data_IF_428918181495
#
_entry.id   IF_428918181495
#
_cell.length_a   1.000
_cell.length_b   1.000
_cell.length_c   1.000
_cell.angle_alpha   90.00
_cell.angle_beta   90.00
_cell.angle_gamma   90.00
#
_symmetry.space_group_name_H-M   'P 1'
#
loop_
_entity.id
_entity.type
_entity.pdbx_description
1 polymer ?
#
# COMPACT_ATOMS: atom_id res chain seq x y z
N UNK A 1 14.21 30.06 1.89
CA UNK A 1 12.97 30.28 3.27
C UNK A 1 12.12 31.02 2.59
N UNK A 2 10.87 30.55 3.17
CA UNK A 2 9.98 31.64 2.42
C UNK A 2 8.94 31.20 3.51
N UNK A 3 8.61 32.41 4.48
CA UNK A 3 7.53 32.12 5.83
C UNK A 3 6.30 32.96 5.01
N UNK A 4 5.38 32.33 4.92
CA UNK A 4 3.93 32.60 4.93
C UNK A 4 3.68 34.10 5.57
N UNK A 5 2.97 35.29 5.27
CA UNK A 5 2.22 36.27 5.77
C UNK A 5 0.81 35.70 6.26
N UNK A 6 0.69 35.58 7.48
CA UNK A 6 -0.22 35.38 8.45
C UNK A 6 -1.19 36.78 8.34
N UNK A 7 -1.98 37.36 8.07
CA UNK A 7 -2.84 38.64 7.92
C UNK A 7 -4.21 37.53 8.71
N UNK A 8 -4.17 38.23 10.07
CA UNK A 8 -5.32 37.88 10.71
C UNK A 8 -6.38 39.16 10.87
N UNK A 9 -7.33 38.86 10.47
CA UNK A 9 -8.45 39.53 10.09
C UNK A 9 -9.75 39.06 10.45
N UNK A 10 -10.01 39.23 12.23
CA UNK A 10 -11.47 38.45 12.30
C UNK A 10 -12.01 38.12 13.38
N UNK A 11 -12.53 38.72 14.48
CA UNK A 11 -13.14 38.15 15.90
C UNK A 11 -13.13 36.63 15.98
N UNK A 12 -12.27 35.74 16.48
CA UNK A 12 -12.41 34.23 17.19
C UNK A 12 -13.62 33.17 16.79
N UNK A 13 -12.71 33.23 15.86
CA UNK A 13 -13.88 32.12 14.92
C UNK A 13 -13.27 30.87 15.54
N UNK A 14 -13.90 29.91 16.07
CA UNK A 14 -13.45 28.74 16.51
C UNK A 14 -13.35 27.63 14.86
N UNK A 15 -11.79 28.02 14.40
CA UNK A 15 -11.51 27.03 13.54
C UNK A 15 -11.74 26.01 13.86
N UNK A 16 -12.86 24.95 12.84
CA UNK A 16 -13.01 23.98 13.02
C UNK A 16 -11.91 23.35 12.24
N UNK A 17 -10.76 22.59 13.19
CA UNK A 17 -9.51 21.92 12.42
C UNK A 17 -10.19 20.53 11.89
N UNK A 18 -11.23 20.16 11.08
CA UNK A 18 -11.34 18.80 10.31
C UNK A 18 -9.84 18.59 10.16
N UNK A 19 -9.42 17.17 10.86
CA UNK A 19 -8.60 16.68 10.40
C UNK A 19 -8.72 15.71 9.72
N UNK A 20 -9.02 16.23 8.12
CA UNK A 20 -8.66 15.22 7.36
C UNK A 20 -7.98 13.98 7.39
N UNK A 21 -8.32 12.23 8.10
CA UNK A 21 -7.62 11.31 7.77
C UNK A 21 -7.17 10.97 6.52
N UNK A 22 -6.34 11.97 6.16
CA UNK A 22 -5.55 11.73 4.89
C UNK A 22 -4.85 10.19 5.90
N UNK A 23 -4.32 9.20 5.74
CA UNK A 23 -3.83 8.43 5.97
C UNK A 23 -3.43 8.03 5.10
N UNK A 24 -1.99 8.54 4.70
CA UNK A 24 -1.24 7.98 3.55
C UNK A 24 -1.00 6.65 3.01
N UNK A 25 -1.20 6.70 1.59
CA UNK A 25 -1.20 5.48 0.98
C UNK A 25 0.05 4.52 2.07
N UNK A 26 1.15 5.30 2.16
CA UNK A 26 2.68 4.63 2.44
C UNK A 26 2.18 4.01 3.78
N UNK A 27 1.83 5.09 4.59
CA UNK A 27 1.47 4.37 6.25
C UNK A 27 0.23 3.12 5.72
N UNK A 28 -0.80 2.84 5.18
CA UNK A 28 -1.54 1.79 5.21
C UNK A 28 -0.46 0.80 4.58
N UNK A 29 -0.12 0.80 3.34
CA UNK A 29 1.07 -0.47 2.70
C UNK A 29 1.68 -0.68 3.78
N UNK A 30 2.86 0.00 4.12
CA UNK A 30 3.37 -0.16 5.58
C UNK A 30 2.87 -1.10 6.63
N UNK A 31 1.96 -0.69 6.85
CA UNK A 31 0.79 -1.26 7.93
C UNK A 31 0.30 -2.65 7.24
N UNK A 32 0.11 -2.61 6.59
CA UNK A 32 -0.29 -4.04 5.77
C UNK A 32 1.16 -5.20 5.02
N UNK A 33 1.89 -4.61 5.13
CA UNK A 33 3.26 -5.35 5.08
C UNK A 33 3.43 -5.77 6.47
N UNK A 34 3.84 -5.30 7.22
CA UNK A 34 4.15 -5.74 8.56
C UNK A 34 3.28 -6.81 9.21
N UNK A 35 1.72 -6.87 8.37
CA UNK A 35 0.82 -8.25 8.84
C UNK A 35 1.21 -8.99 8.11
N UNK A 36 1.59 -8.88 7.10
CA UNK A 36 1.77 -9.82 5.64
C UNK A 36 2.98 -10.92 6.54
N UNK A 37 2.18 -12.16 6.97
CA UNK A 37 3.24 -13.35 7.25
C UNK A 37 3.65 -14.16 5.50
N UNK A 38 4.59 -13.66 5.23
CA UNK A 38 5.22 -14.58 4.04
C UNK A 38 6.12 -15.75 4.43
N UNK A 39 5.74 -16.83 3.54
CA UNK A 39 5.98 -18.65 3.53
C UNK A 39 5.95 -18.73 2.22
N UNK A 40 6.66 -19.54 1.93
CA UNK A 40 7.21 -20.40 0.82
C UNK A 40 5.68 -21.53 0.48
N UNK A 41 5.62 -20.96 -0.87
CA UNK A 41 4.32 -21.71 -1.44
C UNK A 41 4.51 -23.35 -1.58
N UNK A 42 4.05 -24.23 -1.05
CA UNK A 42 3.84 -25.47 -0.70
C UNK A 42 4.17 -26.53 -1.81
N UNK A 43 3.00 -25.60 -3.06
CA UNK A 43 2.52 -26.20 -4.42
C UNK A 43 3.78 -25.40 -5.25
N UNK A 44 4.65 -24.44 -5.21
CA UNK A 44 5.67 -24.12 -6.16
C UNK A 44 7.10 -23.52 -5.81
N UNK A 45 7.95 -24.09 -5.73
CA UNK A 45 8.94 -23.63 -5.35
C UNK A 45 9.85 -22.42 -5.60
N UNK A 46 10.20 -21.63 -4.96
CA UNK A 46 10.65 -20.11 -4.88
C UNK A 46 9.73 -19.38 -4.96
N UNK A 47 8.24 -19.23 -4.90
CA UNK A 47 6.90 -18.70 -4.65
C UNK A 47 6.88 -18.32 -3.70
N UNK A 48 7.17 -17.23 -2.78
CA UNK A 48 6.31 -16.50 -1.46
C UNK A 48 5.30 -15.97 -1.66
N UNK A 49 4.53 -16.38 -0.42
CA UNK A 49 3.02 -16.11 -0.37
C UNK A 49 2.89 -15.37 0.90
N UNK A 50 1.72 -14.55 0.65
CA UNK A 50 1.29 -14.24 2.01
C UNK A 50 -0.34 -13.51 2.24
N UNK A 51 -1.08 -13.84 3.03
CA UNK A 51 -2.60 -13.38 2.69
C UNK A 51 -2.57 -12.23 4.14
N UNK A 52 -3.59 -11.40 3.25
CA UNK A 52 -4.19 -10.61 4.19
C UNK A 52 -5.57 -9.94 4.06
N UNK A 53 -6.32 -10.82 5.36
CA UNK A 53 -7.91 -10.99 5.26
C UNK A 53 -8.21 -11.97 4.46
N UNK A 54 -8.98 -11.34 3.52
CA UNK A 54 -9.31 -12.57 2.27
C UNK A 54 -8.36 -12.41 1.09
N UNK A 55 -7.05 -11.69 1.12
CA UNK A 55 -6.43 -10.79 -0.16
C UNK A 55 -5.32 -12.10 0.02
N UNK A 56 -4.87 -12.81 -0.96
CA UNK A 56 -3.92 -13.42 -1.33
C UNK A 56 -2.33 -12.45 -2.00
N UNK A 57 -1.39 -12.60 -1.68
CA UNK A 57 -0.23 -12.01 -2.43
C UNK A 57 0.85 -13.00 -2.52
N UNK A 58 1.43 -13.05 -4.16
CA UNK A 58 2.65 -14.33 -4.17
C UNK A 58 3.54 -12.94 -4.90
N UNK A 59 4.60 -13.45 -4.06
CA UNK A 59 5.70 -12.86 -4.76
C UNK A 59 6.79 -13.69 -5.30
N UNK A 60 8.02 -13.81 -6.53
CA UNK A 60 8.62 -14.82 -7.46
C UNK A 60 9.82 -14.12 -7.87
N UNK A 61 10.58 -14.94 -7.92
CA UNK A 61 12.17 -14.60 -8.83
C UNK A 61 12.21 -14.65 -10.03
N UNK A 62 12.19 -13.95 -10.74
CA UNK A 62 12.00 -14.14 -12.39
C UNK A 62 13.47 -14.71 -12.77
N UNK A 63 13.50 -15.08 -14.30
CA UNK A 63 15.13 -15.64 -14.71
C UNK A 63 15.97 -14.30 -14.67
N UNK A 64 15.64 -13.05 -14.90
CA UNK A 64 16.02 -11.91 -15.68
C UNK A 64 16.30 -11.41 -14.29
N UNK A 65 16.44 -11.39 -12.82
CA UNK A 65 16.94 -11.16 -11.66
C UNK A 65 15.82 -10.19 -11.37
N UNK A 66 14.86 -9.91 -11.88
CA UNK A 66 13.54 -9.46 -11.52
C UNK A 66 13.06 -10.35 -10.35
N UNK A 67 11.76 -8.95 -9.85
CA UNK A 67 10.70 -9.89 -8.30
C UNK A 67 9.30 -9.78 -9.34
N UNK A 68 9.02 -10.93 -9.67
CA UNK A 68 7.26 -10.85 -9.86
C UNK A 68 6.41 -10.52 -8.76
N UNK A 69 5.48 -10.20 -8.57
CA UNK A 69 4.51 -9.87 -7.42
C UNK A 69 2.77 -9.88 -8.06
N UNK A 70 2.22 -10.69 -7.73
CA UNK A 70 0.42 -10.78 -7.70
C UNK A 70 -0.34 -10.49 -6.89
N UNK A 71 -1.26 -9.90 -6.75
CA UNK A 71 -2.58 -9.94 -5.72
C UNK A 71 -3.04 -10.71 -6.55
N UNK A 72 -4.21 -11.64 -5.66
CA UNK A 72 -4.99 -12.12 -5.71
C UNK A 72 -5.22 -12.73 -7.29
N UNK A 73 -6.25 -13.03 -8.57
CA UNK A 73 -5.77 -13.57 -10.17
C UNK A 73 -5.85 -12.30 -10.36
N UNK A 74 -5.38 -11.18 -10.52
CA UNK A 74 -4.82 -9.56 -11.20
C UNK A 74 -3.67 -9.97 -12.00
N UNK A 75 -3.87 -9.01 -13.12
CA UNK A 75 -2.21 -8.86 -13.63
C UNK A 75 -1.38 -8.57 -12.57
N UNK A 76 -0.36 -9.34 -12.29
CA UNK A 76 1.12 -8.57 -11.47
C UNK A 76 1.59 -7.40 -11.95
N UNK A 77 2.97 -7.49 -11.29
CA UNK A 77 3.92 -6.32 -11.71
C UNK A 77 5.27 -6.90 -11.74
N UNK A 78 6.33 -6.15 -12.27
CA UNK A 78 7.56 -6.72 -11.89
C UNK A 78 8.20 -5.70 -10.49
N UNK A 79 9.13 -5.85 -10.42
CA UNK A 79 10.26 -4.89 -9.24
C UNK A 79 11.35 -5.03 -8.94
N UNK A 80 12.29 -4.47 -9.00
CA UNK A 80 13.99 -4.93 -9.18
C UNK A 80 14.30 -5.63 -7.52
N UNK A 81 13.36 -5.60 -6.80
CA UNK A 81 14.31 -6.35 -5.51
C UNK A 81 12.59 -6.96 -4.70
N UNK A 82 13.07 -7.96 -3.60
CA UNK A 82 12.23 -8.94 -2.80
C UNK A 82 11.32 -7.86 -2.12
N UNK A 83 12.08 -6.91 -1.81
CA UNK A 83 11.38 -6.09 -0.69
C UNK A 83 10.65 -4.90 -1.58
N UNK A 84 10.99 -4.67 -2.88
CA UNK A 84 10.02 -4.01 -3.14
C UNK A 84 8.50 -4.64 -3.91
N UNK A 85 9.02 -6.12 -4.64
CA UNK A 85 7.99 -6.56 -5.06
C UNK A 85 6.74 -6.65 -3.48
N UNK A 86 7.25 -7.26 -2.59
CA UNK A 86 6.78 -7.10 -0.96
C UNK A 86 5.64 -6.12 -1.10
N UNK A 87 6.40 -4.86 -1.30
CA UNK A 87 5.93 -3.29 -1.13
C UNK A 87 4.62 -3.42 -1.73
N UNK A 88 4.59 -3.49 -3.21
CA UNK A 88 4.13 -3.36 -4.36
C UNK A 88 2.85 -4.33 -4.06
N UNK A 89 2.79 -5.07 -3.57
CA UNK A 89 1.62 -6.49 -3.03
C UNK A 89 0.95 -5.47 -1.86
N UNK A 90 1.33 -5.02 -1.29
CA UNK A 90 0.84 -4.22 0.19
C UNK A 90 0.18 -2.95 -0.20
N UNK A 91 1.13 -2.60 -1.19
CA UNK A 91 0.16 -1.33 -2.39
C UNK A 91 -1.32 -1.83 -2.97
N UNK A 92 -0.83 -2.52 -3.81
CA UNK A 92 -2.13 -3.29 -3.96
C UNK A 92 -3.66 -3.71 -3.66
N UNK A 93 -3.23 -4.07 -2.18
CA UNK A 93 -4.40 -4.52 -1.04
C UNK A 93 -4.79 -3.50 -0.59
N UNK A 94 -3.52 -2.32 -0.24
CA UNK A 94 -4.25 -1.02 0.34
C UNK A 94 -4.88 -0.61 -0.81
N UNK A 95 -5.02 -0.47 -1.81
CA UNK A 95 -5.61 0.33 -3.17
C UNK A 95 -6.93 -0.34 -3.02
N UNK A 96 -6.87 -1.62 -3.50
CA UNK A 96 -8.22 -2.26 -3.40
C UNK A 96 -9.31 -2.23 -2.48
N UNK A 97 -8.75 -2.38 -0.79
CA UNK A 97 -9.28 -2.04 0.49
C UNK A 97 -10.11 -0.19 0.67
N UNK A 98 -9.88 0.41 -0.30
CA UNK A 98 -10.66 1.63 -0.30
C UNK A 98 -12.18 1.19 -0.86
N UNK A 99 -13.01 1.46 -0.30
CA UNK A 99 -14.21 1.61 -0.56
C UNK A 99 -14.18 3.15 -1.57
N UNK A 100 -14.89 2.73 -2.98
CA UNK A 100 -15.06 3.64 -3.76
C UNK A 100 -15.58 4.35 -3.84
N UNK A 101 -15.23 5.69 -2.99
CA UNK A 101 -15.91 6.99 -2.67
C UNK A 101 -16.68 7.02 -4.20
N UNK A 102 -17.33 6.92 -4.57
CA UNK A 102 -18.43 7.89 -6.04
C UNK A 102 -19.36 8.37 -5.52
N UNK A 103 -18.56 10.09 -5.81
CA UNK A 103 -18.81 11.14 -5.14
C UNK A 103 -20.42 11.06 -6.31
N UNK A 104 -21.66 11.12 -6.02
CA UNK A 104 -22.60 11.31 -6.91
C UNK A 104 -23.25 12.92 -7.09
#
# INVERSE_FOLDING_TARGET
MMWAACELRGPAGLGKVTFARETIEADLAGAILKRMEWRENPEEEGVLVASYGERLGAVWEEEDGFWGYQVDSRPGGLADTEADAKRACAVEIASMSKPTSKAK
#
